data_IF_287444204444
#
_entry.id   IF_287444204444
#
_cell.length_a   1.000
_cell.length_b   1.000
_cell.length_c   1.000
_cell.angle_alpha   90.00
_cell.angle_beta   90.00
_cell.angle_gamma   90.00
#
_symmetry.space_group_name_H-M   'P 1'
#
loop_
_entity.id
_entity.type
_entity.pdbx_description
1 polymer ?
#
# COMPACT_ATOMS: atom_id res chain seq x y z
N UNK A 1 -22.56 4.14 -4.24
CA UNK A 1 -21.11 4.95 -4.04
C UNK A 1 -20.23 4.04 -3.30
N UNK A 2 -19.68 3.14 -4.42
CA UNK A 2 -18.88 1.75 -4.08
C UNK A 2 -17.89 1.66 -5.26
N UNK A 3 -18.47 2.65 -6.21
CA UNK A 3 -17.49 2.42 -7.46
C UNK A 3 -17.39 3.83 -8.61
N UNK A 4 -16.06 3.94 -7.66
CA UNK A 4 -15.49 4.94 -8.59
C UNK A 4 -14.13 5.31 -8.49
N UNK A 5 -13.16 4.37 -7.90
CA UNK A 5 -12.02 4.89 -7.20
C UNK A 5 -10.49 3.93 -7.35
N UNK A 6 -10.98 2.51 -8.33
CA UNK A 6 -9.92 2.00 -8.37
C UNK A 6 -9.02 2.01 -9.59
N UNK A 7 -9.52 3.19 -10.97
CA UNK A 7 -8.94 2.78 -11.70
C UNK A 7 -8.01 4.36 -12.05
N UNK A 8 -8.59 5.16 -11.05
CA UNK A 8 -7.78 6.31 -10.80
C UNK A 8 -6.47 6.91 -9.89
N UNK A 9 -6.59 5.88 -8.87
CA UNK A 9 -5.59 5.91 -8.07
C UNK A 9 -4.36 6.19 -8.13
N UNK A 10 -3.52 5.82 -9.09
CA UNK A 10 -2.08 5.40 -9.09
C UNK A 10 -1.76 6.53 -9.10
N UNK A 11 -1.75 7.91 -9.99
CA UNK A 11 -0.90 9.59 -9.49
C UNK A 11 -1.46 9.43 -8.04
N UNK A 12 -2.69 9.83 -7.45
CA UNK A 12 -2.95 10.30 -6.50
C UNK A 12 -2.73 9.66 -4.93
N UNK A 13 -1.94 8.06 -5.49
CA UNK A 13 -1.20 7.42 -4.37
C UNK A 13 -0.20 7.87 -4.64
N UNK A 14 0.82 7.84 -5.83
CA UNK A 14 1.96 8.31 -5.44
C UNK A 14 2.21 9.50 -5.24
N UNK A 15 1.56 10.29 -5.05
CA UNK A 15 1.21 11.81 -4.43
C UNK A 15 1.41 11.77 -3.01
N UNK A 16 0.90 11.01 -2.50
CA UNK A 16 1.08 10.48 -0.99
C UNK A 16 2.42 10.07 -0.67
N UNK A 17 3.35 9.33 -1.72
CA UNK A 17 4.16 9.00 -1.32
C UNK A 17 5.67 10.05 -1.49
N UNK A 18 6.16 10.09 -0.48
CA UNK A 18 7.89 11.23 -0.50
C UNK A 18 9.08 10.72 -2.32
N UNK A 19 9.42 11.55 -2.83
CA UNK A 19 10.33 11.59 -3.25
C UNK A 19 11.48 10.67 -2.92
N UNK A 20 11.88 10.57 -1.71
CA UNK A 20 12.97 9.91 -0.67
C UNK A 20 12.45 8.29 0.07
N UNK A 21 11.30 8.35 -0.91
CA UNK A 21 10.64 6.66 -0.26
C UNK A 21 11.82 5.17 -0.60
N UNK A 22 12.01 4.56 0.53
CA UNK A 22 12.57 3.46 0.68
C UNK A 22 11.61 2.03 0.94
N UNK A 23 11.24 1.05 0.29
CA UNK A 23 10.41 0.04 0.62
C UNK A 23 11.35 -1.49 0.95
N UNK A 24 10.49 -2.47 1.49
CA UNK A 24 10.73 -3.72 1.28
C UNK A 24 11.58 -4.37 0.32
N UNK A 25 12.58 -4.72 0.51
CA UNK A 25 13.57 -5.15 -0.16
C UNK A 25 14.61 -3.82 -1.19
N UNK A 26 14.89 -2.91 -0.44
CA UNK A 26 15.81 -1.86 -1.35
C UNK A 26 14.18 -1.56 -2.50
N UNK A 27 13.36 -1.13 -2.26
CA UNK A 27 12.18 -1.29 -3.02
C UNK A 27 12.43 0.35 -3.49
N UNK A 28 12.56 1.81 -4.54
CA UNK A 28 12.39 2.86 -4.68
C UNK A 28 11.71 3.33 -4.68
N UNK A 29 10.74 4.75 -5.21
CA UNK A 29 9.80 5.30 -5.38
C UNK A 29 8.74 4.67 -6.54
N UNK A 30 10.19 4.55 -7.55
CA UNK A 30 9.75 4.33 -8.88
C UNK A 30 9.18 3.04 -9.08
N UNK A 31 10.28 2.05 -8.36
CA UNK A 31 9.77 0.53 -8.24
C UNK A 31 8.30 0.35 -8.10
N UNK A 32 8.17 0.97 -6.83
CA UNK A 32 7.03 1.08 -6.13
C UNK A 32 5.86 1.16 -6.77
N UNK A 33 6.08 2.71 -7.81
CA UNK A 33 5.45 3.09 -8.82
C UNK A 33 5.04 1.72 -9.95
N UNK A 34 5.83 0.88 -10.16
CA UNK A 34 5.76 0.17 -11.44
C UNK A 34 5.50 -1.08 -11.27
N UNK A 35 5.15 -1.21 -9.64
CA UNK A 35 4.87 -2.74 -8.98
C UNK A 35 3.08 -2.52 -9.15
N UNK A 36 2.74 -1.24 -8.81
CA UNK A 36 1.13 -0.55 -9.12
C UNK A 36 0.79 -0.67 -10.16
N UNK A 37 1.82 -0.25 -11.16
CA UNK A 37 0.83 -0.09 -12.52
C UNK A 37 1.01 -1.68 -13.25
N UNK A 38 1.84 -2.27 -12.83
CA UNK A 38 2.09 -3.63 -13.27
C UNK A 38 0.49 -4.43 -12.66
N UNK A 39 0.39 -4.19 -11.76
CA UNK A 39 -1.05 -5.17 -10.90
C UNK A 39 -1.67 -4.42 -11.72
N UNK A 40 -2.43 -3.18 -12.06
CA UNK A 40 -3.45 -2.42 -12.28
C UNK A 40 -3.01 -3.11 -13.83
N UNK A 41 -2.71 -3.09 -14.43
CA UNK A 41 -2.21 -3.71 -15.89
C UNK A 41 -2.85 -4.88 -16.04
N UNK A 42 -2.13 -6.04 -15.30
CA UNK A 42 -2.42 -7.18 -15.01
C UNK A 42 -4.46 -7.81 -14.94
N UNK A 43 -5.03 -6.73 -14.53
CA UNK A 43 -6.68 -7.00 -14.35
C UNK A 43 -7.01 -7.82 -13.22
N UNK A 44 -6.24 -8.37 -12.51
CA UNK A 44 -6.09 -9.18 -11.56
C UNK A 44 -6.72 -8.16 -10.60
N UNK A 45 -8.17 -9.18 -10.11
CA UNK A 45 -8.90 -8.30 -8.90
C UNK A 45 -8.32 -9.00 -7.63
N UNK A 46 -7.17 -8.04 -7.29
CA UNK A 46 -6.75 -7.80 -5.94
C UNK A 46 -7.69 -7.17 -4.87
N UNK A 47 -8.43 -8.06 -3.92
CA UNK A 47 -8.89 -7.98 -2.82
C UNK A 47 -8.26 -7.54 -2.12
N UNK A 48 -8.59 -6.51 -1.02
CA UNK A 48 -7.14 -6.04 0.04
C UNK A 48 -7.99 -5.56 0.88
N UNK A 49 -8.10 -6.28 2.17
CA UNK A 49 -8.42 -6.08 3.45
C UNK A 49 -7.60 -5.89 5.09
N UNK A 50 -8.08 -4.40 5.45
CA UNK A 50 -6.90 -4.59 6.40
C UNK A 50 -7.51 -4.49 7.76
N UNK A 51 -6.51 -5.32 8.51
CA UNK A 51 -6.86 -5.78 10.13
C UNK A 51 -6.76 -4.00 10.88
N UNK A 52 -7.15 -4.39 12.21
CA UNK A 52 -6.78 -3.21 13.00
C UNK A 52 -5.19 -2.43 12.77
N UNK A 53 -5.98 -1.12 13.15
CA UNK A 53 -4.50 -0.13 13.00
C UNK A 53 -3.78 0.79 13.89
N UNK A 54 -2.82 0.39 14.17
CA UNK A 54 -1.82 0.95 15.49
C UNK A 54 -1.35 2.21 14.65
N UNK A 55 -1.45 3.48 14.96
CA UNK A 55 -0.93 4.36 14.52
C UNK A 55 -0.11 5.14 15.91
N UNK A 56 1.47 5.49 15.73
CA UNK A 56 2.08 6.57 16.59
C UNK A 56 2.22 8.09 16.05
N UNK A 57 2.15 8.75 16.44
CA UNK A 57 2.28 10.31 15.85
C UNK A 57 3.38 10.81 16.83
N UNK A 58 4.48 11.41 16.33
CA UNK A 58 5.69 12.15 17.33
C UNK A 58 5.97 13.18 15.90
N UNK A 59 5.28 14.61 16.57
CA UNK A 59 5.75 15.76 15.73
C UNK A 59 5.16 16.09 14.38
N UNK A 60 6.01 15.64 13.65
CA UNK A 60 6.02 15.87 12.46
C UNK A 60 6.64 14.26 11.87
N UNK A 61 6.66 13.50 11.85
CA UNK A 61 6.42 11.58 12.18
C UNK A 61 5.52 11.07 12.20
N UNK A 62 5.28 9.94 11.67
CA UNK A 62 4.03 8.87 11.98
C UNK A 62 4.26 7.89 11.81
N UNK A 63 4.42 6.60 12.58
CA UNK A 63 4.45 5.56 12.30
C UNK A 63 2.99 4.88 12.02
N UNK A 64 2.65 4.15 11.19
CA UNK A 64 1.21 3.15 11.48
C UNK A 64 1.83 1.65 10.96
N UNK A 65 1.29 0.89 11.63
CA UNK A 65 1.50 -0.51 11.63
C UNK A 65 -0.67 -1.48 11.91
N UNK A 66 0.21 -1.99 10.61
CA UNK A 66 -1.56 -2.90 10.23
C UNK A 66 -1.20 -3.82 9.40
N UNK A 67 -2.21 -5.02 9.84
CA UNK A 67 -1.81 -6.29 8.90
C UNK A 67 -3.01 -6.40 7.61
N UNK A 68 -2.53 -6.87 6.59
CA UNK A 68 -3.34 -6.83 5.14
C UNK A 68 -3.35 -8.20 4.71
N UNK A 69 -4.67 -8.60 4.44
CA UNK A 69 -5.55 -9.30 4.04
C UNK A 69 -5.65 -9.50 2.37
N UNK A 70 -4.55 -9.77 1.71
CA UNK A 70 -4.59 -9.95 0.22
C UNK A 70 -5.25 -11.13 -0.50
N UNK A 71 -6.20 -10.78 -1.47
CA UNK A 71 -6.71 -12.16 -2.00
C UNK A 71 -6.97 -11.85 -3.48
N UNK A 72 -6.34 -12.68 -4.21
CA UNK A 72 -6.75 -12.79 -5.65
C UNK A 72 -7.14 -13.83 -6.43
N UNK A 73 -8.17 -13.00 -7.49
CA UNK A 73 -9.14 -14.26 -7.78
C UNK A 73 -8.34 -14.24 -9.63
N UNK A 74 -8.89 -15.27 -10.51
CA UNK A 74 -8.48 -15.23 -12.03
C UNK A 74 -10.31 -14.98 -13.04
N UNK A 75 -10.89 -13.88 -12.43
CA UNK A 75 -12.40 -14.29 -12.77
C UNK A 75 -13.01 -14.75 -12.47
N UNK A 76 -13.04 -15.32 -11.50
CA UNK A 76 -14.09 -16.31 -10.88
C UNK A 76 -14.73 -15.58 -9.17
N UNK A 77 -15.63 -15.96 -8.45
CA UNK A 77 -16.53 -15.55 -7.73
C UNK A 77 -15.93 -15.42 -6.61
N UNK A 78 -15.10 -16.58 -6.21
CA UNK A 78 -14.05 -16.78 -5.23
C UNK A 78 -12.86 -16.44 -5.34
N UNK A 79 -12.06 -16.28 -4.37
CA UNK A 79 -10.65 -15.65 -4.03
C UNK A 79 -9.71 -17.45 -4.49
N UNK A 80 -8.65 -17.48 -4.97
CA UNK A 80 -8.43 -18.71 -5.29
C UNK A 80 -6.97 -18.54 -4.20
N UNK A 81 -6.54 -17.97 -4.02
CA UNK A 81 -5.21 -17.16 -3.49
C UNK A 81 -5.37 -16.37 -2.05
N UNK A 82 -4.95 -16.57 -0.92
CA UNK A 82 -5.18 -15.51 -0.27
C UNK A 82 -3.70 -15.45 1.16
N UNK A 83 -3.27 -14.42 1.46
CA UNK A 83 -2.22 -14.13 1.59
C UNK A 83 -2.36 -12.95 2.60
N UNK A 84 -1.47 -13.18 4.51
CA UNK A 84 -1.64 -12.14 5.07
C UNK A 84 -0.47 -11.35 5.27
N UNK A 85 -0.14 -10.05 5.41
CA UNK A 85 1.33 -9.65 5.36
C UNK A 85 0.91 -8.25 6.59
N UNK A 86 2.41 -8.53 7.36
CA UNK A 86 2.42 -7.55 8.77
C UNK A 86 2.84 -6.26 7.95
N UNK A 87 2.34 -5.01 8.00
CA UNK A 87 2.94 -3.90 7.69
C UNK A 87 3.22 -2.68 8.08
N UNK A 88 4.31 -1.88 7.79
CA UNK A 88 4.60 -1.19 8.84
C UNK A 88 4.98 -0.20 8.06
N UNK A 89 4.54 0.89 8.08
CA UNK A 89 4.69 2.55 6.84
C UNK A 89 5.66 3.20 8.06
N UNK A 90 6.14 4.57 7.72
CA UNK A 90 6.76 5.57 8.11
C UNK A 90 6.24 6.81 7.34
N UNK A 91 5.60 7.91 8.09
CA UNK A 91 5.45 9.24 7.65
C UNK A 91 6.44 10.16 7.58
N UNK A 92 5.92 10.97 7.33
CA UNK A 92 6.64 12.30 7.27
C UNK A 92 5.70 13.39 6.98
N UNK A 93 5.34 15.00 7.64
CA UNK A 93 4.81 15.99 7.40
C UNK A 93 5.59 16.73 6.24
N UNK A 94 5.31 16.64 5.29
CA UNK A 94 6.13 17.24 4.06
C UNK A 94 5.44 18.46 3.54
N UNK A 95 5.84 19.42 3.17
CA UNK A 95 4.74 21.12 3.08
C UNK A 95 3.43 21.09 3.36
N UNK A 96 2.96 20.62 4.57
CA UNK A 96 1.65 20.49 5.78
C UNK A 96 1.04 18.91 4.97
N UNK A 97 1.86 18.29 4.49
CA UNK A 97 0.77 16.99 4.13
C UNK A 97 1.59 15.93 4.53
N UNK A 98 1.08 14.78 4.46
CA UNK A 98 1.50 13.70 5.33
C UNK A 98 1.92 12.91 4.03
N UNK A 99 3.24 12.31 3.88
CA UNK A 99 3.71 11.23 2.71
C UNK A 99 4.73 10.49 3.46
N UNK A 100 4.29 9.27 2.79
CA UNK A 100 4.91 7.87 2.87
C UNK A 100 6.52 7.90 2.73
N UNK A 101 7.76 8.19 3.65
CA UNK A 101 8.81 7.77 2.95
C UNK A 101 9.74 6.73 3.71
N UNK A 102 8.57 5.55 3.99
CA UNK A 102 9.57 4.41 4.55
C UNK A 102 8.08 3.45 4.68
N UNK A 103 7.66 1.92 4.01
CA UNK A 103 7.16 0.88 3.90
C UNK A 103 7.93 -0.19 4.09
N UNK A 104 7.53 -1.00 4.84
CA UNK A 104 8.20 -2.69 4.83
C UNK A 104 6.82 -3.42 5.04
N UNK A 105 6.78 -4.50 4.33
CA UNK A 105 5.78 -5.78 4.64
C UNK A 105 6.59 -6.86 4.90
N UNK A 106 6.26 -7.51 5.48
CA UNK A 106 6.15 -9.36 5.64
C UNK A 106 5.08 -9.84 5.61
N UNK A 107 5.39 -11.10 5.13
CA UNK A 107 4.48 -12.35 5.39
C UNK A 107 4.41 -12.51 6.40
N UNK A 108 2.85 -12.88 6.97
CA UNK A 108 2.69 -13.20 8.16
C UNK A 108 3.03 -14.57 8.44
N UNK A 109 3.16 -14.72 9.85
CA UNK A 109 3.72 -16.82 10.00
C UNK A 109 2.54 -17.36 10.50
#
# INVERSE_FOLDING_TARGET
MQQAVEEKRVGDFMDGVSEEFTGSGGMDRAALHNLIRARTFANASVGATTGPLEVRVDGDNATASFDVLLTGSSGRLLPEQARTYDVTTAWRREEGEWRIYHAQWDASR
#
